data_IF_732974030746
#
_entry.id   IF_732974030746
#
_cell.length_a   1.000
_cell.length_b   1.000
_cell.length_c   1.000
_cell.angle_alpha   90.00
_cell.angle_beta   90.00
_cell.angle_gamma   90.00
#
_symmetry.space_group_name_H-M   'P 1'
#
loop_
_entity.id
_entity.type
_entity.pdbx_description
1 polymer ?
#
# COMPACT_ATOMS: atom_id res chain seq x y z
N UNK A 1 -19.88 15.31 2.02
CA UNK A 1 -18.95 15.59 3.28
C UNK A 1 -19.43 16.57 4.21
N UNK A 2 -19.52 17.82 4.07
CA UNK A 2 -20.14 18.77 4.19
C UNK A 2 -21.41 18.95 4.75
N UNK A 3 -22.88 18.67 4.29
CA UNK A 3 -24.03 18.45 4.40
C UNK A 3 -23.71 17.31 5.28
N UNK A 4 -23.20 16.33 5.10
CA UNK A 4 -23.57 15.17 6.38
C UNK A 4 -22.44 15.19 7.60
N UNK A 5 -21.40 16.61 7.64
CA UNK A 5 -21.16 16.97 8.88
C UNK A 5 -22.01 17.89 9.47
N UNK A 6 -23.43 18.03 9.05
CA UNK A 6 -24.46 18.84 9.49
C UNK A 6 -24.29 20.24 8.90
N UNK A 7 -23.05 20.57 8.17
CA UNK A 7 -22.89 21.95 7.40
C UNK A 7 -24.37 22.71 6.15
N UNK A 8 -25.09 23.19 6.45
CA UNK A 8 -25.99 23.59 5.45
C UNK A 8 -25.02 24.45 4.50
N UNK A 9 -24.75 23.98 3.23
CA UNK A 9 -24.27 24.93 1.77
C UNK A 9 -25.09 25.05 0.91
N UNK A 10 -25.02 26.57 0.27
CA UNK A 10 -25.13 26.86 -0.25
C UNK A 10 -24.80 27.50 -1.58
N UNK A 11 -24.79 27.02 -2.76
CA UNK A 11 -24.43 26.94 -4.25
C UNK A 11 -24.56 28.39 -4.73
N UNK A 12 -24.52 30.12 -4.67
CA UNK A 12 -25.10 30.58 -5.07
C UNK A 12 -24.47 30.96 -6.88
N UNK A 13 -23.40 30.50 -7.24
CA UNK A 13 -22.94 30.07 -8.21
C UNK A 13 -21.78 29.10 -8.38
N UNK A 14 -21.38 28.60 -9.62
CA UNK A 14 -20.21 27.83 -9.43
C UNK A 14 -18.95 28.06 -9.16
N UNK A 15 -19.18 29.32 -9.16
CA UNK A 15 -17.00 29.32 -8.25
C UNK A 15 -17.12 30.20 -6.77
N UNK A 16 -18.83 29.68 -6.51
CA UNK A 16 -18.89 30.48 -4.87
C UNK A 16 -19.35 29.33 -4.43
N UNK A 17 -19.11 29.04 -2.59
CA UNK A 17 -19.73 28.51 -1.79
C UNK A 17 -20.59 29.59 -0.60
N UNK A 18 -21.82 29.38 -0.10
CA UNK A 18 -21.99 29.81 0.76
C UNK A 18 -22.14 28.97 2.36
N UNK A 19 -21.78 29.36 3.33
CA UNK A 19 -22.09 28.25 4.16
C UNK A 19 -23.17 29.04 5.45
N UNK A 20 -24.01 28.78 5.96
CA UNK A 20 -25.47 29.12 6.29
C UNK A 20 -25.24 30.40 7.13
N UNK A 21 -24.17 31.32 8.23
CA UNK A 21 -23.67 31.91 8.70
C UNK A 21 -22.26 32.87 8.39
N UNK A 22 -22.12 32.14 7.10
CA UNK A 22 -20.15 32.36 7.15
C UNK A 22 -20.23 33.56 5.68
N UNK A 23 -19.01 34.07 5.32
CA UNK A 23 -18.88 34.98 4.39
C UNK A 23 -19.14 34.05 2.94
N UNK A 24 -19.71 34.81 2.08
CA UNK A 24 -19.18 33.45 0.57
C UNK A 24 -17.73 33.14 0.26
N UNK A 25 -17.34 32.02 0.28
CA UNK A 25 -16.06 31.82 -0.55
C UNK A 25 -15.75 31.32 -1.89
N UNK A 26 -14.92 32.23 -2.57
CA UNK A 26 -14.74 31.37 -4.13
C UNK A 26 -13.97 29.80 -3.68
N UNK A 27 -14.79 29.20 -4.80
CA UNK A 27 -14.81 27.51 -4.46
C UNK A 27 -13.07 27.01 -5.69
N UNK A 28 -12.73 26.70 -5.26
CA UNK A 28 -11.79 25.94 -5.96
C UNK A 28 -11.44 24.54 -6.22
N UNK A 29 -11.84 23.94 -7.00
CA UNK A 29 -12.18 22.33 -7.41
C UNK A 29 -10.89 21.92 -8.06
N UNK A 30 -10.58 20.39 -7.45
CA UNK A 30 -9.55 19.98 -8.40
C UNK A 30 -10.48 18.67 -8.17
N UNK A 31 -10.58 17.57 -9.29
CA UNK A 31 -10.55 16.10 -9.26
C UNK A 31 -9.38 15.12 -8.98
N UNK A 32 -8.13 15.78 -9.03
CA UNK A 32 -6.99 15.13 -8.39
C UNK A 32 -6.25 15.60 -7.11
N UNK A 33 -5.40 15.11 -6.31
CA UNK A 33 -4.22 15.53 -5.34
C UNK A 33 -4.31 16.60 -5.68
N UNK A 34 -4.11 17.65 -4.91
CA UNK A 34 -3.64 18.86 -4.67
C UNK A 34 -2.05 18.84 -4.53
N UNK A 35 -0.88 19.72 -5.30
CA UNK A 35 0.16 19.65 -5.79
C UNK A 35 0.73 21.25 -5.11
N UNK A 36 1.70 21.01 -4.93
CA UNK A 36 2.46 22.21 -4.33
C UNK A 36 2.54 23.57 -5.51
N UNK A 37 2.82 23.18 -6.44
CA UNK A 37 2.64 24.00 -7.94
C UNK A 37 1.22 24.68 -8.04
N UNK A 38 0.21 24.26 -7.19
CA UNK A 38 -1.24 24.27 -7.77
C UNK A 38 -1.46 25.56 -7.03
N UNK A 39 -0.44 25.61 -5.72
CA UNK A 39 -0.68 26.99 -4.86
C UNK A 39 -0.97 27.64 -5.32
N UNK A 40 0.23 28.25 -6.33
CA UNK A 40 1.14 29.18 -7.09
C UNK A 40 -0.17 30.18 -7.56
N UNK A 41 -1.38 29.50 -8.01
CA UNK A 41 -2.14 29.91 -8.95
C UNK A 41 -3.50 30.38 -8.67
N UNK A 42 -3.97 29.75 -7.03
CA UNK A 42 -5.43 29.83 -6.89
C UNK A 42 -5.75 31.61 -6.16
N UNK A 43 -4.52 32.68 -6.06
CA UNK A 43 -5.25 34.16 -5.78
C UNK A 43 -5.13 34.04 -4.29
N UNK A 44 -6.14 35.32 -4.14
CA UNK A 44 -6.87 35.21 -2.70
C UNK A 44 -7.79 34.34 -2.22
N UNK A 45 -7.75 34.04 -0.44
CA UNK A 45 -8.15 33.10 0.15
C UNK A 45 -9.87 32.70 -0.49
N UNK A 46 -10.17 31.40 -0.22
CA UNK A 46 -10.95 30.89 -1.12
C UNK A 46 -11.14 28.95 -0.09
N UNK A 47 -11.91 28.70 -0.54
CA UNK A 47 -12.25 27.10 -0.40
C UNK A 47 -11.61 26.18 -1.47
N UNK A 48 -10.93 25.30 -0.95
CA UNK A 48 -10.62 24.45 -1.88
C UNK A 48 -10.96 23.16 -1.88
N UNK A 49 -11.71 22.08 -2.64
CA UNK A 49 -11.92 20.89 -2.65
C UNK A 49 -11.05 20.25 -3.45
N UNK A 50 -10.03 19.12 -3.18
CA UNK A 50 -9.23 18.24 -4.11
C UNK A 50 -9.63 17.11 -3.08
N UNK A 51 -9.24 15.95 -4.37
CA UNK A 51 -9.36 14.66 -4.05
C UNK A 51 -8.77 14.59 -2.67
N UNK A 52 -7.07 14.76 -2.46
CA UNK A 52 -6.43 14.12 -1.95
C UNK A 52 -5.85 15.92 -1.64
N UNK A 53 -5.55 15.83 0.24
CA UNK A 53 -4.69 17.41 0.48
C UNK A 53 -3.76 17.12 1.29
N UNK A 54 -2.19 17.13 1.19
CA UNK A 54 -1.39 16.44 2.01
C UNK A 54 -1.18 17.25 3.54
N UNK A 55 -0.30 16.55 4.37
CA UNK A 55 -0.17 17.55 5.84
C UNK A 55 0.59 19.16 5.23
N UNK A 56 1.03 19.08 4.92
CA UNK A 56 2.27 20.28 4.47
C UNK A 56 1.56 21.04 3.76
N UNK A 57 0.38 20.72 2.89
CA UNK A 57 -0.23 21.48 1.93
C UNK A 57 -1.54 22.14 2.70
N UNK A 58 -2.24 21.40 3.77
CA UNK A 58 -3.13 21.57 4.65
C UNK A 58 -2.50 22.57 5.82
N UNK A 59 -1.21 22.82 6.03
CA UNK A 59 -0.79 23.50 7.17
C UNK A 59 -0.27 24.95 6.38
N UNK A 60 -0.57 24.80 5.13
CA UNK A 60 0.34 26.11 3.95
C UNK A 60 -1.41 27.00 3.51
N UNK A 61 -2.33 25.98 3.46
CA UNK A 61 -3.99 26.70 3.14
C UNK A 61 -4.14 27.21 4.77
N UNK A 62 -3.96 26.67 5.56
CA UNK A 62 -4.52 27.71 6.43
C UNK A 62 -3.71 28.36 7.53
N UNK A 63 -1.97 28.26 7.29
CA UNK A 63 -1.48 29.67 7.59
C UNK A 63 -1.89 30.65 6.10
N UNK A 64 -2.18 30.45 5.26
CA UNK A 64 -2.78 31.56 4.41
C UNK A 64 -3.95 31.97 3.96
N UNK A 65 -5.14 31.60 5.19
CA UNK A 65 -6.56 31.71 5.54
C UNK A 65 -7.15 31.18 4.23
N UNK A 66 -6.83 29.50 3.83
CA UNK A 66 -7.39 29.65 2.68
C UNK A 66 -8.50 28.32 3.34
N UNK A 67 -9.90 28.07 3.20
CA UNK A 67 -10.42 27.15 3.57
C UNK A 67 -10.12 25.52 3.08
N UNK A 68 -10.11 24.51 2.82
CA UNK A 68 -9.98 22.93 2.43
C UNK A 68 -10.93 22.09 2.96
N UNK A 69 -11.16 21.16 1.92
CA UNK A 69 -12.04 19.68 1.71
C UNK A 69 -11.22 18.99 0.61
N UNK A 70 -10.80 17.95 1.69
CA UNK A 70 -9.80 16.57 1.20
C UNK A 70 -10.82 15.42 1.38
N UNK A 71 -11.34 15.19 -0.21
CA UNK A 71 -12.63 13.84 -0.32
C UNK A 71 -11.48 12.71 0.32
N UNK A 72 -10.91 12.29 0.24
CA UNK A 72 -10.40 11.00 0.50
C UNK A 72 -10.04 11.17 2.03
N UNK A 73 -9.93 12.40 2.61
CA UNK A 73 -9.80 12.25 4.56
C UNK A 73 -11.07 12.95 5.21
N UNK A 74 -11.39 12.30 6.02
CA UNK A 74 -12.45 12.26 6.77
C UNK A 74 -12.12 13.76 7.78
N UNK A 75 -11.31 14.84 7.19
CA UNK A 75 -10.99 15.86 7.82
C UNK A 75 -11.33 17.16 6.74
N UNK A 76 -12.12 18.31 7.25
CA UNK A 76 -12.04 19.19 6.32
C UNK A 76 -11.69 20.58 7.66
N UNK A 77 -10.92 22.38 6.93
CA UNK A 77 -11.02 22.83 7.45
C UNK A 77 -11.75 24.05 7.02
N UNK A 78 -12.71 24.56 7.37
CA UNK A 78 -13.89 25.73 6.73
C UNK A 78 -13.98 26.96 7.76
N UNK A 79 -13.36 28.18 7.45
CA UNK A 79 -13.47 29.50 7.66
C UNK A 79 -12.76 29.33 9.37
N UNK A 80 -11.30 28.80 9.23
CA UNK A 80 -11.22 28.72 11.29
C UNK A 80 -11.23 27.70 11.62
N UNK A 81 -12.60 26.66 11.22
CA UNK A 81 -12.59 25.54 12.14
C UNK A 81 -12.21 24.38 11.74
N UNK A 82 -11.83 23.48 12.13
CA UNK A 82 -11.12 21.95 11.86
C UNK A 82 -12.79 21.33 12.17
N UNK A 83 -13.17 20.81 11.00
CA UNK A 83 -14.61 19.70 10.74
C UNK A 83 -13.46 18.02 10.44
N UNK A 84 -13.93 17.41 11.62
CA UNK A 84 -13.78 15.86 11.31
C UNK A 84 -15.15 15.03 11.53
N UNK A 85 -15.11 14.45 10.33
CA UNK A 85 -16.53 13.65 10.32
C UNK A 85 -15.85 11.98 10.54
N UNK A 86 -16.88 11.14 11.52
CA UNK A 86 -16.64 9.75 11.78
C UNK A 86 -16.07 10.04 13.11
N UNK A 87 -15.82 8.98 13.86
CA UNK A 87 -15.48 8.56 15.24
C UNK A 87 -13.93 9.06 15.40
N UNK A 88 -13.81 10.20 16.13
CA UNK A 88 -12.36 10.00 16.47
C UNK A 88 -11.82 8.51 16.56
N UNK A 89 -10.36 8.33 15.86
CA UNK A 89 -9.65 7.31 16.49
C UNK A 89 -8.20 8.94 17.08
N UNK A 90 -8.47 8.91 18.91
CA UNK A 90 -7.28 9.54 19.34
C UNK A 90 -6.02 9.62 18.64
N UNK A 91 -5.77 11.47 18.16
CA UNK A 91 -4.71 11.43 18.01
C UNK A 91 -3.86 11.58 18.96
N UNK A 92 -2.62 10.35 18.68
CA UNK A 92 -1.21 10.23 19.54
C UNK A 92 -0.40 11.38 19.01
N UNK A 93 0.03 12.63 19.71
CA UNK A 93 0.54 13.63 19.86
C UNK A 93 1.75 13.76 18.68
N UNK A 94 2.53 14.87 18.24
CA UNK A 94 2.98 15.06 16.75
C UNK A 94 4.34 14.79 17.23
N UNK A 95 4.73 13.19 17.09
CA UNK A 95 5.05 12.43 16.79
C UNK A 95 6.41 12.42 15.81
N UNK A 96 7.78 12.88 16.18
CA UNK A 96 8.61 13.80 15.25
C UNK A 96 8.71 12.51 14.22
N UNK A 97 8.92 13.64 13.03
CA UNK A 97 8.93 13.33 11.34
C UNK A 97 9.97 12.00 11.51
N UNK A 98 8.66 11.03 10.83
CA UNK A 98 9.45 9.57 10.65
C UNK A 98 10.72 9.68 9.88
N UNK A 99 11.67 9.21 10.77
CA UNK A 99 13.51 9.26 10.47
C UNK A 99 13.47 8.40 9.01
N UNK A 100 12.33 7.60 8.39
CA UNK A 100 12.58 6.89 7.22
C UNK A 100 11.41 7.49 5.89
N UNK A 101 11.78 7.74 4.48
CA UNK A 101 11.26 8.07 3.77
C UNK A 101 9.71 6.53 3.47
N UNK A 102 8.77 6.97 3.52
CA UNK A 102 7.60 6.49 3.20
C UNK A 102 7.71 5.63 1.31
N UNK A 103 8.34 5.88 0.87
CA UNK A 103 8.52 5.26 -0.75
C UNK A 103 8.85 4.06 -0.94
N UNK A 104 8.11 3.50 -1.55
CA UNK A 104 8.05 1.72 -1.99
C UNK A 104 9.65 1.39 -2.59
N UNK A 105 10.66 2.37 -2.50
CA UNK A 105 11.88 2.33 -3.45
C UNK A 105 12.82 1.79 -2.13
N UNK A 106 13.01 2.37 -1.17
CA UNK A 106 13.24 1.63 -0.25
C UNK A 106 13.35 0.26 0.51
N UNK A 107 12.53 0.07 0.77
CA UNK A 107 11.59 -1.03 0.51
C UNK A 107 11.84 -2.53 -0.29
N UNK A 108 11.74 -1.74 -1.63
CA UNK A 108 12.36 -2.64 -2.88
C UNK A 108 13.35 -2.73 -2.93
N UNK A 109 14.79 -1.99 -2.44
CA UNK A 109 15.85 -1.92 -2.39
C UNK A 109 16.56 -3.36 -1.40
N UNK A 110 15.55 -2.94 -0.17
CA UNK A 110 16.00 -3.66 1.16
C UNK A 110 15.42 -5.49 1.13
N UNK A 111 14.01 -5.66 -0.23
CA UNK A 111 13.51 -6.58 -0.50
C UNK A 111 14.67 -7.31 -1.56
N UNK A 112 14.93 -7.08 -2.09
CA UNK A 112 15.70 -6.81 -3.49
C UNK A 112 17.18 -7.91 -2.32
N UNK A 113 17.60 -6.89 -1.44
CA UNK A 113 18.75 -7.59 -0.66
C UNK A 113 18.59 -8.72 0.06
N UNK A 114 17.39 -8.81 0.88
CA UNK A 114 17.07 -9.73 1.61
C UNK A 114 16.86 -11.36 0.77
N UNK A 115 16.11 -11.22 -0.77
CA UNK A 115 15.90 -12.11 -1.16
C UNK A 115 17.30 -12.83 -1.84
N UNK A 116 18.31 -11.72 -2.00
CA UNK A 116 19.49 -12.38 -3.08
C UNK A 116 20.76 -12.47 -1.80
N UNK A 117 20.49 -12.49 -0.90
CA UNK A 117 21.31 -12.63 0.22
C UNK A 117 22.28 -11.90 0.59
N UNK A 118 23.19 -11.70 -0.80
CA UNK A 118 24.23 -10.92 -1.24
C UNK A 118 24.00 -9.74 -2.35
N UNK A 119 24.59 -9.13 -2.58
CA UNK A 119 24.32 -8.29 -4.20
C UNK A 119 25.28 -6.95 -3.64
N UNK A 120 25.66 -6.43 -5.10
CA UNK A 120 25.90 -5.23 -5.30
C UNK A 120 25.30 -3.87 -5.56
N UNK A 121 25.71 -2.68 -5.39
CA UNK A 121 24.73 -1.94 -5.86
C UNK A 121 24.00 -1.67 -7.47
N UNK A 122 24.37 -2.20 -8.38
CA UNK A 122 23.96 -2.55 -9.79
C UNK A 122 23.04 -3.69 -10.05
N UNK A 123 22.78 -4.64 -9.17
CA UNK A 123 22.48 -5.74 -9.34
C UNK A 123 21.04 -4.84 -8.38
N UNK A 124 21.23 -4.37 -7.31
CA UNK A 124 20.27 -4.12 -6.52
C UNK A 124 19.19 -2.99 -7.12
N UNK A 125 19.96 -1.97 -7.97
CA UNK A 125 18.95 -1.25 -8.88
C UNK A 125 18.39 -1.59 -10.09
N UNK A 126 19.13 -2.45 -10.72
CA UNK A 126 18.23 -3.79 -11.71
C UNK A 126 16.91 -4.00 -11.01
N UNK A 127 17.29 -4.62 -9.82
CA UNK A 127 15.69 -5.33 -9.20
C UNK A 127 14.88 -4.44 -8.64
N UNK A 128 15.81 -3.72 -7.88
CA UNK A 128 14.27 -2.79 -7.28
C UNK A 128 13.67 -1.51 -8.47
N UNK A 129 14.49 -1.43 -9.65
CA UNK A 129 14.08 -0.19 -10.78
C UNK A 129 13.89 0.94 -10.11
N UNK A 130 15.22 1.77 -10.24
CA UNK A 130 15.81 2.13 -9.42
C UNK A 130 17.16 2.73 -9.56
N UNK A 131 17.59 3.73 -9.33
CA UNK A 131 18.55 4.57 -9.57
C UNK A 131 19.49 4.30 -8.72
N UNK A 132 21.12 3.43 -8.83
CA UNK A 132 22.24 3.42 -8.30
C UNK A 132 22.45 4.41 -7.47
N UNK A 133 22.62 5.83 -7.51
CA UNK A 133 22.73 6.79 -6.53
C UNK A 133 21.40 6.43 -5.35
N UNK A 134 20.27 6.47 -5.88
CA UNK A 134 19.51 6.26 -4.67
C UNK A 134 19.73 5.07 -3.40
N UNK A 135 19.99 3.87 -4.05
CA UNK A 135 20.67 2.35 -3.58
C UNK A 135 21.85 3.04 -2.57
N UNK A 136 23.10 3.84 -3.09
CA UNK A 136 24.27 3.88 -2.59
C UNK A 136 23.51 4.63 -1.13
N UNK A 137 22.63 5.99 -1.15
CA UNK A 137 22.20 6.29 -0.38
C UNK A 137 21.66 5.75 0.87
N UNK A 138 20.54 4.66 0.09
CA UNK A 138 19.52 3.97 1.05
C UNK A 138 20.70 3.01 1.74
N UNK A 139 21.31 2.15 1.40
CA UNK A 139 22.08 1.18 1.79
C UNK A 139 23.19 2.23 2.93
N UNK A 140 23.75 2.93 2.20
CA UNK A 140 24.74 3.73 3.42
C UNK A 140 24.34 4.17 5.12
N UNK A 141 22.68 4.25 4.75
CA UNK A 141 21.64 4.94 5.85
C UNK A 141 21.13 3.38 6.82
N UNK A 142 21.70 2.28 5.94
CA UNK A 142 20.92 1.44 6.91
C UNK A 142 22.12 0.78 7.48
N UNK A 143 23.42 0.81 6.74
CA UNK A 143 24.46 0.56 7.08
C UNK A 143 25.15 1.08 8.74
N UNK A 144 24.88 2.49 8.55
CA UNK A 144 24.70 3.60 9.92
C UNK A 144 23.65 3.02 11.22
N UNK A 145 22.62 2.00 10.67
CA UNK A 145 21.55 1.65 11.49
C UNK A 145 21.97 0.15 12.22
N UNK A 146 22.89 -0.63 11.53
CA UNK A 146 23.39 -1.56 11.54
C UNK A 146 22.49 -3.09 10.58
N UNK A 147 21.91 -2.39 10.04
CA UNK A 147 20.72 -3.70 9.29
C UNK A 147 21.43 -3.85 7.76
N UNK A 148 22.75 -3.40 7.56
CA UNK A 148 23.37 -4.13 6.42
C UNK A 148 24.92 -4.16 6.50
N UNK A 149 25.91 -4.81 6.27
CA UNK A 149 27.15 -4.91 6.28
C UNK A 149 27.24 -4.55 4.61
N UNK A 150 28.56 -3.68 4.31
CA UNK A 150 28.90 -3.91 2.88
C UNK A 150 31.05 -3.88 3.00
N UNK A 151 31.01 -4.88 2.26
CA UNK A 151 32.69 -4.89 2.29
C UNK A 151 33.10 -5.42 1.02
N UNK A 152 34.12 -5.09 0.57
CA UNK A 152 34.56 -4.80 -1.31
C UNK A 152 33.59 -4.56 -2.35
N UNK A 153 32.48 -3.35 -2.19
CA UNK A 153 31.22 -2.98 -2.62
C UNK A 153 30.27 -4.47 -2.92
N UNK A 154 29.81 -5.32 -2.49
CA UNK A 154 29.40 -6.56 -1.75
C UNK A 154 28.58 -5.99 -0.53
N UNK A 155 27.03 -6.19 -0.51
CA UNK A 155 26.15 -5.51 0.46
C UNK A 155 25.27 -6.71 1.12
N UNK A 156 25.18 -7.33 2.29
CA UNK A 156 24.66 -8.06 2.75
C UNK A 156 23.71 -7.57 3.74
N UNK A 157 22.10 -8.57 4.25
CA UNK A 157 21.63 -7.72 5.27
C UNK A 157 22.00 -8.78 6.83
N UNK A 158 22.25 -7.63 7.37
CA UNK A 158 21.78 -7.90 8.69
C UNK A 158 21.06 -8.58 9.36
N UNK A 159 20.91 -8.99 10.31
CA UNK A 159 20.02 -10.32 11.12
C UNK A 159 18.41 -9.32 11.29
N UNK A 160 18.47 -8.58 11.58
CA UNK A 160 17.09 -7.39 11.63
C UNK A 160 16.44 -6.93 10.72
N UNK A 161 17.09 -7.07 9.40
CA UNK A 161 16.91 -6.25 8.54
C UNK A 161 15.41 -6.92 8.18
N UNK A 162 14.74 -7.89 7.74
CA UNK A 162 13.56 -8.68 7.44
C UNK A 162 12.80 -8.10 8.43
N UNK A 163 12.66 -8.22 9.67
CA UNK A 163 12.10 -7.59 11.10
C UNK A 163 11.73 -6.08 10.43
N UNK A 164 12.56 -5.62 10.16
CA UNK A 164 12.68 -4.27 9.85
C UNK A 164 11.85 -3.46 8.73
N UNK A 165 11.98 -4.50 8.03
CA UNK A 165 11.40 -4.46 6.45
C UNK A 165 9.95 -4.63 7.00
N UNK A 166 9.51 -5.46 7.64
CA UNK A 166 7.83 -6.43 7.69
C UNK A 166 7.38 -4.60 8.69
N UNK A 167 7.75 -4.73 9.34
CA UNK A 167 7.36 -3.49 10.59
C UNK A 167 7.07 -2.21 10.13
N UNK A 168 7.97 -2.09 9.22
CA UNK A 168 7.74 -0.63 8.55
C UNK A 168 7.18 -0.71 6.59
N UNK A 169 7.29 -1.70 6.31
CA UNK A 169 6.42 -1.87 4.76
C UNK A 169 4.86 -1.20 5.11
N UNK A 170 4.82 -0.05 4.73
CA UNK A 170 3.07 0.55 4.64
C UNK A 170 2.14 -0.21 3.80
N UNK A 171 2.71 -1.49 2.79
CA UNK A 171 1.99 -2.37 2.25
C UNK A 171 2.01 -1.93 0.77
N UNK A 172 1.18 -2.76 -0.30
CA UNK A 172 1.41 -2.44 -1.39
C UNK A 172 0.77 -1.44 -2.20
N UNK A 173 -0.31 -0.73 -0.66
CA UNK A 173 -1.23 0.10 -1.45
C UNK A 173 -2.00 0.29 -2.69
N UNK A 174 -2.61 1.38 -3.35
CA UNK A 174 -3.36 1.14 -4.49
C UNK A 174 -4.92 0.72 -4.51
N UNK A 175 -5.56 -0.20 -5.15
CA UNK A 175 -7.01 -0.69 -5.29
C UNK A 175 -7.02 -1.68 -4.84
N UNK A 176 -8.46 -2.16 -3.90
CA UNK A 176 -8.45 -2.98 -3.53
C UNK A 176 -10.09 -3.46 -3.85
N UNK A 177 -10.47 -4.54 -4.65
CA UNK A 177 -11.58 -5.46 -4.86
C UNK A 177 -11.67 -6.47 -4.10
N UNK A 178 -13.44 -6.46 -3.53
CA UNK A 178 -13.82 -7.82 -3.07
C UNK A 178 -14.39 -9.05 -3.62
N UNK A 179 -14.25 -10.24 -3.57
CA UNK A 179 -14.93 -10.70 -4.09
C UNK A 179 -15.16 -12.14 -3.25
N UNK A 180 -16.81 -12.33 -3.85
CA UNK A 180 -17.18 -13.34 -3.16
C UNK A 180 -17.35 -14.73 -4.43
N UNK A 181 -17.19 -15.86 -3.96
CA UNK A 181 -17.28 -17.02 -4.82
C UNK A 181 -17.77 -18.36 -4.00
N UNK A 182 -18.28 -19.51 -4.78
CA UNK A 182 -18.65 -20.12 -3.62
C UNK A 182 -17.43 -21.59 -3.91
N UNK A 183 -16.90 -21.92 -2.62
CA UNK A 183 -15.60 -22.56 -3.01
C UNK A 183 -14.66 -22.26 -1.41
N UNK A 184 -13.59 -23.57 -1.22
CA UNK A 184 -12.54 -23.51 -0.44
C UNK A 184 -11.64 -21.91 -0.89
N UNK A 185 -11.08 -22.08 -0.06
CA UNK A 185 -9.57 -21.07 -0.67
C UNK A 185 -8.77 -21.51 -1.98
N UNK A 186 -8.49 -22.68 -1.94
CA UNK A 186 -7.37 -23.45 -2.98
C UNK A 186 -9.32 -23.54 -4.14
N UNK A 187 -9.87 -23.52 -4.45
CA UNK A 187 -11.20 -23.68 -5.42
C UNK A 187 -11.00 -22.68 -6.07
N UNK A 188 -11.49 -21.50 -4.75
CA UNK A 188 -11.62 -19.73 -5.24
C UNK A 188 -10.32 -19.57 -5.75
N UNK A 189 -9.11 -19.79 -5.52
CA UNK A 189 -7.89 -19.63 -5.86
C UNK A 189 -7.66 -19.89 -7.20
N UNK A 190 -8.05 -21.05 -7.89
CA UNK A 190 -8.14 -21.76 -8.88
C UNK A 190 -9.05 -20.63 -10.18
N UNK A 191 -10.28 -20.56 -9.53
CA UNK A 191 -11.15 -19.76 -10.55
C UNK A 191 -11.03 -18.47 -10.61
N UNK A 192 -10.31 -18.14 -9.24
CA UNK A 192 -9.48 -16.65 -9.84
C UNK A 192 -8.45 -16.32 -10.51
N UNK A 193 -7.47 -17.64 -11.07
CA UNK A 193 -6.13 -17.63 -11.87
C UNK A 193 -7.02 -18.11 -13.24
N UNK A 194 -8.20 -18.38 -13.30
CA UNK A 194 -8.78 -18.64 -14.69
C UNK A 194 -9.01 -17.69 -15.41
N UNK A 195 -9.96 -17.15 -14.24
CA UNK A 195 -10.72 -15.99 -14.68
C UNK A 195 -9.73 -14.51 -14.86
N UNK A 196 -8.42 -14.17 -15.00
CA UNK A 196 -7.53 -14.05 -15.08
C UNK A 196 -6.96 -13.92 -16.22
N UNK A 197 -6.19 -15.78 -16.40
CA UNK A 197 -5.61 -16.33 -17.37
C UNK A 197 -6.80 -15.92 -18.71
N UNK A 198 -7.98 -16.33 -18.57
CA UNK A 198 -9.06 -15.84 -19.79
C UNK A 198 -8.86 -14.48 -20.34
N UNK A 199 -8.54 -13.29 -19.37
CA UNK A 199 -8.32 -11.88 -19.40
C UNK A 199 -6.80 -12.03 -20.04
N UNK A 200 -5.86 -12.44 -19.56
CA UNK A 200 -4.47 -12.14 -19.74
C UNK A 200 -4.17 -11.09 -18.37
N UNK A 201 -4.82 -11.44 -17.67
CA UNK A 201 -4.23 -10.34 -16.53
C UNK A 201 -3.16 -11.31 -15.61
N UNK A 202 -1.95 -10.68 -15.16
CA UNK A 202 -1.07 -10.91 -14.53
C UNK A 202 -1.80 -11.24 -12.88
N UNK A 203 -1.86 -12.68 -12.35
CA UNK A 203 -2.42 -12.65 -11.21
C UNK A 203 -0.90 -13.32 -10.08
N UNK A 204 -0.88 -12.81 -9.27
CA UNK A 204 0.14 -13.53 -7.77
C UNK A 204 -0.69 -13.16 -6.75
N UNK A 205 -0.81 -15.17 -6.21
CA UNK A 205 -1.27 -15.00 -4.72
C UNK A 205 -0.09 -14.68 -3.52
N UNK A 206 -0.47 -14.39 -2.86
CA UNK A 206 -0.21 -13.97 -1.35
C UNK A 206 -0.72 -14.72 -0.05
N UNK A 207 -0.70 -13.73 0.76
CA UNK A 207 -0.99 -14.17 2.33
C UNK A 207 -0.92 -15.86 2.71
N UNK A 208 -2.62 -16.27 3.02
CA UNK A 208 -2.49 -17.52 3.83
C UNK A 208 -2.28 -18.35 2.42
N UNK A 209 -2.78 -18.51 0.91
CA UNK A 209 -2.65 -19.28 0.20
C UNK A 209 -1.20 -19.38 -0.30
N UNK A 210 -0.29 -18.33 -0.54
CA UNK A 210 0.29 -18.52 -0.83
C UNK A 210 1.75 -19.06 0.27
N UNK A 211 1.82 -18.71 1.97
CA UNK A 211 2.08 -19.49 2.56
C UNK A 211 2.05 -20.78 2.62
N UNK A 212 0.40 -21.37 2.47
CA UNK A 212 0.54 -22.86 2.48
C UNK A 212 1.11 -23.32 0.86
N UNK A 213 0.95 -22.74 -0.06
CA UNK A 213 1.58 -23.21 -1.75
C UNK A 213 3.24 -23.38 -0.92
N UNK A 214 3.75 -22.71 0.18
CA UNK A 214 5.29 -22.57 0.20
C UNK A 214 5.90 -23.29 1.29
N UNK A 215 4.62 -24.02 2.56
CA UNK A 215 4.69 -25.60 2.87
C UNK A 215 2.92 -25.21 3.83
N UNK A 216 2.71 -26.64 3.66
CA UNK A 216 1.35 -27.04 3.83
C UNK A 216 1.21 -27.20 5.87
N UNK A 217 1.07 -26.03 6.06
CA UNK A 217 0.74 -26.47 7.52
C UNK A 217 -0.67 -25.29 7.76
N UNK A 218 -1.23 -24.73 7.33
CA UNK A 218 -2.21 -23.82 7.85
C UNK A 218 -3.19 -24.25 7.00
N UNK A 219 -4.28 -24.11 7.15
CA UNK A 219 -5.82 -23.99 6.19
C UNK A 219 -5.74 -22.63 5.76
N UNK A 220 -5.73 -22.46 4.59
CA UNK A 220 -6.10 -20.71 4.13
C UNK A 220 -7.23 -20.72 4.80
N UNK A 221 -7.82 -19.06 5.23
CA UNK A 221 -9.06 -18.89 5.07
C UNK A 221 -9.75 -18.18 4.11
N UNK A 222 -8.86 -16.94 3.41
CA UNK A 222 -8.98 -16.08 2.36
C UNK A 222 -7.99 -16.32 1.24
N UNK A 223 -8.67 -16.13 0.26
CA UNK A 223 -7.49 -15.85 -0.84
C UNK A 223 -7.14 -14.44 -0.95
N UNK A 224 -5.95 -14.05 -1.36
CA UNK A 224 -5.40 -12.43 -1.30
C UNK A 224 -4.68 -12.82 -2.82
N UNK A 225 -4.52 -11.77 -4.11
CA UNK A 225 -3.94 -11.69 -4.73
C UNK A 225 -3.22 -10.57 -5.23
N UNK A 226 -2.22 -10.23 -5.69
CA UNK A 226 -2.01 -9.07 -6.55
C UNK A 226 -2.28 -9.47 -8.43
N UNK A 227 -2.76 -8.14 -8.77
CA UNK A 227 -2.86 -8.46 -9.97
C UNK A 227 -2.47 -6.76 -11.01
N UNK A 228 -1.82 -6.90 -12.00
CA UNK A 228 -1.49 -5.99 -12.57
C UNK A 228 -2.42 -5.22 -13.64
N UNK A 229 -3.72 -5.40 -13.49
CA UNK A 229 -5.18 -4.28 -13.74
C UNK A 229 -6.14 -5.18 -12.58
N UNK A 230 -7.17 -4.29 -12.87
CA UNK A 230 -8.61 -5.32 -12.82
C UNK A 230 -8.94 -5.59 -13.74
N UNK A 231 -9.48 -6.94 -13.45
CA UNK A 231 -10.39 -7.82 -14.44
C UNK A 231 -11.28 -7.51 -14.92
N UNK A 232 -12.20 -7.90 -16.08
CA UNK A 232 -13.61 -7.02 -16.27
C UNK A 232 -14.77 -7.64 -15.25
N UNK A 233 -15.96 -7.00 -15.22
CA UNK A 233 -17.30 -7.20 -14.39
C UNK A 233 -17.45 -8.69 -14.91
N UNK A 234 -16.92 -9.63 -15.78
CA UNK A 234 -17.57 -11.10 -16.43
C UNK A 234 -16.47 -11.78 -15.77
N UNK A 235 -17.01 -12.57 -14.65
CA UNK A 235 -15.94 -13.11 -14.41
C UNK A 235 -16.21 -15.07 -14.16
N UNK A 236 -17.47 -15.06 -14.34
CA UNK A 236 -17.88 -16.29 -14.05
C UNK A 236 -18.57 -16.23 -12.58
N UNK A 237 -18.14 -16.87 -11.85
CA UNK A 237 -18.79 -17.10 -10.06
C UNK A 237 -17.96 -16.12 -9.70
N UNK A 238 -17.38 -15.71 -10.19
CA UNK A 238 -16.94 -14.34 -9.32
C UNK A 238 -17.83 -13.20 -9.01
N UNK A 239 -18.07 -13.21 -8.05
CA UNK A 239 -19.22 -11.57 -7.98
C UNK A 239 -18.38 -10.52 -6.89
N UNK A 240 -18.48 -9.46 -7.64
CA UNK A 240 -18.24 -8.46 -6.64
C UNK A 240 -18.76 -8.12 -5.32
N UNK A 241 -18.27 -8.19 -4.17
CA UNK A 241 -18.64 -7.93 -2.98
C UNK A 241 -18.44 -6.64 -1.66
N UNK A 242 -19.31 -5.75 -0.87
CA UNK A 242 -18.63 -4.96 -0.68
C UNK A 242 -18.36 -5.63 1.05
N UNK A 243 -18.99 -6.97 1.39
CA UNK A 243 -18.14 -7.75 2.34
C UNK A 243 -17.02 -7.50 2.76
N UNK A 244 -16.67 -6.79 3.84
CA UNK A 244 -14.98 -6.81 4.17
C UNK A 244 -14.14 -8.18 4.53
N UNK A 245 -15.29 -9.27 5.24
CA UNK A 245 -14.89 -11.31 5.09
C UNK A 245 -15.15 -11.69 3.59
N UNK A 246 -15.52 -10.83 2.29
CA UNK A 246 -15.36 -11.74 1.25
C UNK A 246 -13.94 -12.67 1.24
N UNK A 247 -14.60 -14.40 0.73
CA UNK A 247 -13.27 -15.15 0.24
C UNK A 247 -12.15 -14.74 -0.34
N UNK A 248 -12.17 -13.39 -1.14
CA UNK A 248 -11.30 -13.41 -2.12
C UNK A 248 -11.08 -11.80 -1.98
N UNK A 249 -9.88 -11.61 -1.50
CA UNK A 249 -9.53 -10.16 -2.01
C UNK A 249 -8.34 -9.84 -2.94
N UNK A 250 -8.74 -8.86 -4.06
CA UNK A 250 -7.90 -8.87 -5.00
C UNK A 250 -6.92 -7.41 -5.61
N UNK A 251 -6.09 -7.17 -5.29
CA UNK A 251 -5.40 -5.85 -5.14
C UNK A 251 -4.44 -5.35 -6.48
N UNK A 252 -4.82 -4.40 -6.93
CA UNK A 252 -3.95 -3.91 -8.01
C UNK A 252 -2.57 -2.91 -7.47
N UNK A 253 -1.45 -3.25 -6.75
CA UNK A 253 -1.08 -2.60 -5.93
C UNK A 253 -0.24 -1.20 -6.55
N UNK A 254 -0.17 -0.46 -5.76
CA UNK A 254 0.43 0.91 -6.04
C UNK A 254 2.16 0.51 -6.15
N UNK A 255 2.75 -0.28 -5.29
CA UNK A 255 3.78 -0.81 -5.61
C UNK A 255 3.56 -2.25 -6.43
N UNK A 256 4.28 -1.75 -7.78
CA UNK A 256 4.18 -3.36 -8.58
C UNK A 256 5.50 -4.13 -8.80
N UNK A 257 6.36 -3.63 -7.55
CA UNK A 257 7.68 -4.16 -7.32
C UNK A 257 7.57 -5.81 -6.73
N UNK A 258 6.35 -5.60 -5.99
CA UNK A 258 6.22 -7.21 -4.89
C UNK A 258 5.92 -8.16 -6.11
N UNK A 259 5.59 -8.11 -7.22
CA UNK A 259 5.08 -9.13 -8.06
C UNK A 259 6.30 -9.65 -9.25
N UNK A 260 7.22 -8.75 -9.06
CA UNK A 260 8.12 -8.62 -10.13
C UNK A 260 9.32 -10.32 -9.13
N UNK A 261 9.47 -10.88 -8.27
CA UNK A 261 10.39 -11.73 -7.96
C UNK A 261 9.07 -12.48 -7.67
N UNK A 262 7.69 -13.11 -8.45
CA UNK A 262 6.83 -14.14 -7.91
C UNK A 262 7.52 -15.43 -8.48
N UNK A 263 7.45 -16.26 -7.95
CA UNK A 263 8.04 -17.57 -7.75
C UNK A 263 6.55 -18.49 -8.48
N UNK A 264 6.90 -19.88 -9.28
CA UNK A 264 6.27 -20.67 -9.28
C UNK A 264 5.94 -21.83 -8.14
N UNK A 265 4.82 -22.16 -8.04
CA UNK A 265 4.43 -23.22 -7.10
C UNK A 265 3.17 -23.85 -7.72
N UNK A 266 2.89 -24.91 -6.86
CA UNK A 266 1.44 -25.89 -7.33
C UNK A 266 0.54 -25.31 -6.25
N UNK A 267 -0.64 -25.79 -6.35
CA UNK A 267 -2.07 -26.17 -6.14
C UNK A 267 -1.72 -27.18 -5.15
N UNK A 268 -2.63 -28.18 -4.34
CA UNK A 268 -2.48 -28.98 -3.85
C UNK A 268 -2.90 -29.86 -4.73
N UNK A 269 -4.21 -29.70 -6.17
CA UNK A 269 -4.31 -30.30 -7.19
C UNK A 269 -3.86 -30.37 -8.41
N UNK A 270 -1.99 -29.96 -8.12
CA UNK A 270 -1.07 -29.77 -8.82
C UNK A 270 -1.44 -29.12 -10.00
N UNK A 271 -2.32 -28.24 -10.24
CA UNK A 271 -2.21 -26.59 -10.61
C UNK A 271 -0.70 -25.95 -10.72
N UNK A 272 0.11 -25.35 -11.73
CA UNK A 272 1.00 -24.33 -11.26
C UNK A 272 -0.12 -22.78 -11.20
N UNK A 273 0.78 -22.56 -10.33
CA UNK A 273 0.28 -20.91 -9.78
C UNK A 273 1.69 -20.01 -9.25
N UNK A 274 1.32 -18.59 -9.36
CA UNK A 274 2.26 -17.44 -9.27
C UNK A 274 2.29 -17.22 -7.62
N UNK A 275 3.43 -17.72 -7.32
CA UNK A 275 3.06 -16.62 -6.27
C UNK A 275 3.91 -15.75 -5.57
N UNK A 276 3.28 -14.92 -4.64
CA UNK A 276 4.84 -13.91 -3.83
C UNK A 276 6.11 -14.70 -2.89
N UNK A 277 7.46 -13.81 -3.34
CA UNK A 277 8.12 -14.48 -2.28
C UNK A 277 8.21 -14.09 -0.67
N UNK A 278 8.54 -15.25 -0.24
CA UNK A 278 8.65 -15.35 1.51
C UNK A 278 8.42 -14.16 2.27
N UNK A 279 9.01 -12.36 2.33
CA UNK A 279 8.85 -11.55 2.54
C UNK A 279 7.30 -10.80 2.26
N UNK A 280 7.26 -10.95 1.37
CA UNK A 280 6.08 -10.52 0.84
C UNK A 280 4.44 -10.78 1.34
N UNK A 281 4.61 -12.52 1.20
CA UNK A 281 3.86 -13.45 1.68
C UNK A 281 4.00 -12.95 3.37
N UNK A 282 5.09 -13.12 4.06
CA UNK A 282 4.88 -12.96 5.42
C UNK A 282 4.09 -11.59 5.62
N UNK A 283 4.23 -10.42 5.16
CA UNK A 283 3.60 -9.34 5.32
C UNK A 283 2.13 -9.37 5.44
N UNK A 284 1.58 -9.68 4.15
CA UNK A 284 0.44 -10.22 4.38
C UNK A 284 -0.42 -11.43 4.89
N UNK A 285 0.34 -12.46 5.29
CA UNK A 285 -0.33 -13.23 6.43
C UNK A 285 -0.26 -12.43 7.60
N UNK A 286 0.51 -11.51 7.83
CA UNK A 286 0.57 -10.61 9.33
C UNK A 286 -0.75 -9.92 8.92
N UNK A 287 -0.52 -9.22 7.54
CA UNK A 287 -2.04 -8.23 7.48
C UNK A 287 -3.34 -8.66 7.83
N UNK A 288 -3.31 -10.36 7.49
CA UNK A 288 -4.60 -10.84 7.61
C UNK A 288 -5.04 -11.22 8.81
N UNK A 289 -3.51 -12.10 9.47
CA UNK A 289 -4.22 -12.57 10.50
C UNK A 289 -3.75 -11.99 12.51
N UNK A 290 -2.91 -10.76 11.89
CA UNK A 290 -2.26 -10.33 13.11
C UNK A 290 -1.35 -11.40 14.09
N UNK A 291 -1.25 -11.20 15.14
CA UNK A 291 -0.68 -11.52 15.52
C UNK A 291 -0.43 -12.98 15.85
N UNK A 292 -0.96 -13.79 15.66
CA UNK A 292 -1.48 -15.21 15.89
C UNK A 292 -0.45 -16.23 14.66
N UNK A 293 0.00 -15.19 13.76
CA UNK A 293 0.42 -15.40 12.82
C UNK A 293 2.15 -15.48 12.80
N UNK A 294 2.71 -15.35 13.97
CA UNK A 294 4.00 -15.05 14.74
C UNK A 294 5.16 -16.24 13.98
N UNK A 295 4.46 -17.86 14.53
CA UNK A 295 5.44 -19.27 13.93
C UNK A 295 5.18 -19.36 12.51
N UNK A 296 3.96 -19.07 11.61
CA UNK A 296 3.93 -18.58 9.75
C UNK A 296 5.32 -17.71 9.84
N UNK A 297 4.81 -16.41 10.21
CA UNK A 297 5.68 -15.47 9.92
C UNK A 297 7.63 -15.92 9.82
N UNK A 298 7.58 -16.25 10.97
CA UNK A 298 9.41 -17.12 10.72
C UNK A 298 9.92 -17.93 10.26
N UNK A 299 8.10 -18.80 10.24
CA UNK A 299 8.95 -20.09 8.93
C UNK A 299 9.10 -19.08 7.28
N UNK A 300 8.39 -18.75 7.33
CA UNK A 300 8.50 -17.26 5.91
C UNK A 300 9.93 -16.78 5.47
N UNK A 301 10.28 -15.82 6.85
CA UNK A 301 11.77 -15.30 6.60
C UNK A 301 12.73 -16.67 6.67
N UNK A 302 12.47 -17.74 7.44
CA UNK A 302 13.86 -18.48 7.36
C UNK A 302 13.87 -19.09 6.04
N UNK A 303 12.87 -19.16 4.59
CA UNK A 303 13.21 -19.87 3.36
C UNK A 303 13.57 -18.35 3.03
N UNK A 304 14.13 -16.89 3.27
CA UNK A 304 15.03 -16.16 2.84
C UNK A 304 16.69 -16.68 2.96
N UNK A 305 17.75 -16.24 1.98
CA UNK A 305 18.52 -16.94 2.26
C UNK A 305 19.53 -16.58 3.50
N UNK A 306 20.32 -17.49 3.93
CA UNK A 306 21.08 -16.60 4.85
C UNK A 306 22.69 -15.95 4.45
N UNK A 307 22.87 -15.04 5.48
CA UNK A 307 23.89 -14.22 5.26
C UNK A 307 25.38 -15.05 5.00
N UNK A 308 25.33 -15.90 5.71
CA UNK A 308 26.75 -16.57 6.35
C UNK A 308 26.52 -18.29 5.07
N UNK A 309 26.66 -18.13 4.05
CA UNK A 309 26.04 -19.24 2.80
C UNK A 309 26.67 -20.15 3.19
N UNK A 310 26.00 -21.42 3.73
CA UNK A 310 26.14 -23.18 3.95
C UNK A 310 25.21 -23.89 3.53
#
# INVERSE_FOLDING_TARGET
>A
MLIDAGVDVALPSPDEVRLNKGPALRLVTLDRPLRGRDLNGLGGPGLLVATRIGPTLRARLQANAWSWVAEDAQAAHVAGLDIVVGQARETTDPEARPRWPRGHATFAIVRALLLAGRADQATLAGCADCSQPLVSRTLRRLAGDGLVHGRRGEWRPGPDLARWWLDRYPGPGGTTLRLWAPGRPWDNAATLVDACDQEGVDVTLTGAVAADATGPWTDPARVTAYVNRTPSADRGDLVESSDPEAPIRLVVPADNRITATRSASQSPAGRRLWVTDPLVTAWAVRDEAGRSAEDQIERLLALLPRPDGT
#
